data_IF_398336849445
#
_entry.id   IF_398336849445
#
_cell.length_a   1.000
_cell.length_b   1.000
_cell.length_c   1.000
_cell.angle_alpha   90.00
_cell.angle_beta   90.00
_cell.angle_gamma   90.00
#
_symmetry.space_group_name_H-M   'P 1'
#
loop_
_entity.id
_entity.type
_entity.pdbx_description
1 polymer ?
#
# COMPACT_ATOMS: atom_id res chain seq x y z
N UNK A 1 29.78 -71.21 31.96
CA UNK A 1 29.02 -70.68 30.77
C UNK A 1 28.30 -69.54 31.31
N UNK A 2 28.83 -67.71 30.78
CA UNK A 2 28.58 -66.39 31.24
C UNK A 2 27.71 -66.14 31.20
N UNK A 3 26.51 -65.73 32.01
CA UNK A 3 25.44 -64.59 31.25
C UNK A 3 25.92 -63.16 30.90
N UNK A 4 25.13 -63.15 29.52
CA UNK A 4 25.58 -61.79 28.65
C UNK A 4 24.37 -61.03 29.11
N UNK A 5 24.83 -59.73 29.72
CA UNK A 5 23.84 -58.52 29.69
C UNK A 5 23.22 -58.05 28.82
N UNK A 6 21.88 -57.54 28.69
CA UNK A 6 21.20 -56.50 27.65
C UNK A 6 21.35 -55.34 28.36
N UNK A 7 21.83 -54.19 27.61
CA UNK A 7 21.80 -52.95 27.82
C UNK A 7 20.26 -52.72 27.04
N UNK A 8 19.98 -51.52 28.07
CA UNK A 8 18.76 -50.86 27.89
C UNK A 8 18.98 -49.79 27.06
N UNK A 9 18.91 -49.50 26.12
CA UNK A 9 19.07 -48.12 25.19
C UNK A 9 17.81 -47.25 25.03
N UNK A 10 17.33 -46.52 26.43
CA UNK A 10 16.40 -45.62 26.29
C UNK A 10 16.98 -44.42 25.34
N UNK A 11 16.05 -44.58 24.23
CA UNK A 11 15.72 -43.40 23.05
C UNK A 11 15.33 -42.53 23.43
N UNK A 12 15.74 -41.12 24.01
CA UNK A 12 15.23 -39.76 24.31
C UNK A 12 14.34 -39.53 22.80
N UNK A 13 13.32 -39.90 22.64
CA UNK A 13 12.48 -38.74 21.72
C UNK A 13 12.28 -37.55 22.12
N UNK A 14 13.10 -36.38 22.30
CA UNK A 14 12.66 -35.55 22.22
C UNK A 14 11.80 -34.73 20.48
N UNK A 15 10.59 -35.39 21.04
CA UNK A 15 9.59 -34.47 19.59
C UNK A 15 9.27 -32.96 19.85
N UNK A 16 10.24 -32.46 19.08
CA UNK A 16 9.84 -30.97 19.26
C UNK A 16 8.47 -31.00 18.32
N UNK A 17 7.35 -31.31 18.80
CA UNK A 17 6.27 -30.76 18.44
C UNK A 17 6.09 -29.24 18.84
N UNK A 18 6.58 -28.51 17.74
CA UNK A 18 6.21 -26.69 17.30
C UNK A 18 5.79 -26.43 16.10
N UNK A 19 4.96 -25.71 15.93
CA UNK A 19 4.20 -25.26 14.65
C UNK A 19 3.70 -26.57 13.59
N UNK A 20 2.80 -26.84 13.76
CA UNK A 20 2.06 -27.66 13.13
C UNK A 20 0.43 -26.74 12.85
N UNK A 21 0.58 -25.47 12.75
CA UNK A 21 -0.85 -24.91 12.51
C UNK A 21 -0.93 -24.03 11.10
N UNK A 22 -0.48 -24.58 10.07
CA UNK A 22 -0.65 -24.09 8.89
C UNK A 22 -0.89 -24.86 7.54
N UNK A 23 -1.34 -25.65 7.91
CA UNK A 23 -1.98 -27.02 6.68
C UNK A 23 -3.03 -26.68 6.74
N UNK A 24 -3.86 -25.94 6.26
CA UNK A 24 -4.96 -25.60 5.23
C UNK A 24 -4.79 -24.52 4.11
N UNK A 25 -4.05 -23.87 3.10
CA UNK A 25 -4.25 -23.49 2.10
C UNK A 25 -4.64 -21.89 2.11
N UNK A 26 -3.60 -21.28 3.08
CA UNK A 26 -3.69 -19.86 2.68
C UNK A 26 -2.61 -19.27 1.54
N UNK A 27 -2.00 -17.91 1.64
CA UNK A 27 -1.01 -17.69 0.59
C UNK A 27 0.06 -18.11 1.29
N UNK A 28 1.72 -18.36 0.37
CA UNK A 28 2.57 -18.30 0.81
C UNK A 28 3.34 -17.48 1.95
N UNK A 29 4.40 -17.91 2.22
CA UNK A 29 4.67 -17.08 3.91
C UNK A 29 6.32 -16.77 3.56
N UNK A 30 6.95 -16.86 2.63
CA UNK A 30 8.35 -17.05 2.14
C UNK A 30 8.82 -16.33 0.68
N UNK A 31 7.75 -15.33 0.74
CA UNK A 31 8.22 -14.29 -0.85
C UNK A 31 9.40 -13.55 -0.36
N UNK A 32 10.03 -13.60 -1.60
CA UNK A 32 10.98 -12.03 -1.80
C UNK A 32 9.96 -10.68 -1.05
N UNK A 33 11.10 -9.92 -0.66
CA UNK A 33 10.05 -8.48 -0.37
C UNK A 33 10.05 -7.74 -2.18
N UNK A 34 11.00 -8.06 -3.23
CA UNK A 34 11.15 -8.07 -4.91
C UNK A 34 9.78 -8.11 -5.69
N UNK A 35 9.85 -9.73 -5.26
CA UNK A 35 8.78 -10.65 -5.78
C UNK A 35 7.34 -10.13 -5.40
N UNK A 36 6.87 -10.26 -4.10
CA UNK A 36 5.83 -9.43 -3.29
C UNK A 36 5.40 -8.19 -3.80
N UNK A 37 6.53 -6.97 -3.90
CA UNK A 37 6.28 -5.65 -4.11
C UNK A 37 6.08 -5.56 -5.49
N UNK A 38 6.81 -6.31 -5.91
CA UNK A 38 6.59 -6.36 -8.02
C UNK A 38 4.62 -6.36 -8.17
N UNK A 39 4.62 -7.54 -7.06
CA UNK A 39 2.60 -8.17 -7.19
C UNK A 39 2.32 -6.97 -7.39
N UNK A 40 1.99 -6.42 -5.70
CA UNK A 40 1.48 -5.41 -5.06
C UNK A 40 1.17 -4.24 -6.02
N UNK A 41 2.74 -3.60 -6.55
CA UNK A 41 2.41 -2.48 -7.57
C UNK A 41 1.79 -2.56 -9.01
N UNK A 42 1.88 -4.27 -9.37
CA UNK A 42 1.66 -4.67 -10.71
C UNK A 42 -0.34 -3.91 -10.75
N UNK A 43 -0.78 -4.28 -9.53
CA UNK A 43 -2.01 -4.17 -9.24
C UNK A 43 -2.95 -2.54 -9.22
N UNK A 44 -1.51 -1.80 -7.98
CA UNK A 44 -2.25 -0.12 -8.80
C UNK A 44 -1.93 0.45 -9.96
N UNK A 45 -0.99 -0.12 -10.92
CA UNK A 45 -0.27 0.81 -11.74
C UNK A 45 -1.37 -0.43 -13.22
N UNK A 46 -2.62 -0.40 -12.74
CA UNK A 46 -3.68 -1.77 -14.20
C UNK A 46 -4.31 -0.51 -15.07
N UNK A 47 -3.79 0.14 -15.80
CA UNK A 47 -4.69 1.00 -16.90
C UNK A 47 -6.01 0.00 -17.43
N UNK A 48 -6.13 -0.93 -17.55
CA UNK A 48 -7.34 -1.82 -17.47
C UNK A 48 -8.34 -1.63 -16.19
N UNK A 49 -8.32 -1.61 -15.51
CA UNK A 49 -9.00 -1.92 -13.83
C UNK A 49 -9.17 0.05 -13.75
N UNK A 50 -8.33 0.95 -14.21
CA UNK A 50 -8.29 2.46 -14.21
C UNK A 50 -9.56 2.49 -15.08
N UNK A 51 -9.63 2.39 -16.50
CA UNK A 51 -10.32 2.08 -17.47
C UNK A 51 -11.38 1.88 -16.98
N UNK A 52 -11.84 0.34 -16.55
CA UNK A 52 -13.20 -0.25 -16.03
C UNK A 52 -13.73 0.30 -15.16
N UNK A 53 -13.06 1.08 -14.03
CA UNK A 53 -13.96 2.27 -13.19
C UNK A 53 -13.97 3.35 -13.90
N UNK A 54 -13.46 3.87 -14.70
CA UNK A 54 -13.83 5.39 -15.56
C UNK A 54 -15.38 4.67 -16.30
N UNK A 55 -15.27 3.71 -17.04
CA UNK A 55 -16.12 3.16 -17.99
C UNK A 55 -17.66 2.78 -17.19
N UNK A 56 -17.25 2.80 -15.36
CA UNK A 56 -18.56 2.56 -15.09
C UNK A 56 -18.56 0.63 -14.92
N UNK A 57 -17.56 0.33 -15.83
CA UNK A 57 -17.56 -1.63 -15.92
C UNK A 57 -17.78 -2.17 -14.82
N UNK A 58 -18.04 -2.06 -13.45
CA UNK A 58 -18.27 -2.41 -12.16
C UNK A 58 -17.65 -4.15 -12.23
N UNK A 59 -18.25 -5.15 -12.85
CA UNK A 59 -18.28 -6.17 -12.81
C UNK A 59 -16.69 -6.54 -13.85
N UNK A 60 -16.40 -6.14 -14.77
CA UNK A 60 -14.68 -5.91 -15.24
C UNK A 60 -13.93 -5.17 -14.22
N UNK A 61 -14.15 -4.04 -13.36
CA UNK A 61 -13.25 -3.87 -11.86
C UNK A 61 -12.92 -4.81 -11.15
N UNK A 62 -14.45 -5.54 -10.70
CA UNK A 62 -14.20 -6.91 -9.70
C UNK A 62 -13.53 -7.73 -10.34
N UNK A 63 -13.52 -8.07 -11.60
CA UNK A 63 -12.81 -9.63 -12.35
C UNK A 63 -11.29 -8.86 -12.25
N UNK A 64 -10.90 -7.71 -12.36
CA UNK A 64 -8.91 -7.63 -12.78
C UNK A 64 -9.28 -7.51 -11.34
N UNK A 65 -9.58 -6.43 -10.09
CA UNK A 65 -9.26 -6.82 -8.84
C UNK A 65 -9.20 -7.86 -8.39
N UNK A 66 -10.25 -9.67 -8.86
CA UNK A 66 -9.58 -10.70 -8.54
C UNK A 66 -8.13 -11.08 -8.85
N UNK A 67 -8.40 -10.87 -9.98
CA UNK A 67 -6.95 -11.34 -10.77
C UNK A 67 -5.98 -11.02 -10.10
N UNK A 68 -5.85 -9.86 -9.66
CA UNK A 68 -4.43 -9.24 -9.58
C UNK A 68 -4.49 -9.99 -8.19
N UNK A 69 -5.07 -9.22 -7.39
CA UNK A 69 -5.30 -9.85 -5.79
C UNK A 69 -4.77 -11.84 -5.91
N UNK A 70 -5.36 -12.49 -6.88
CA UNK A 70 -4.57 -14.20 -7.04
C UNK A 70 -3.51 -14.29 -7.27
N UNK A 71 -2.86 -13.15 -8.23
CA UNK A 71 -1.41 -13.46 -8.20
C UNK A 71 -0.94 -12.57 -6.87
N UNK A 72 -1.37 -11.67 -6.47
CA UNK A 72 -0.72 -11.63 -4.92
C UNK A 72 -0.68 -12.47 -4.14
N UNK A 73 -1.67 -13.06 -3.87
CA UNK A 73 -1.90 -14.83 -2.97
C UNK A 73 -1.10 -15.69 -3.29
N UNK A 74 -0.75 -15.85 -4.93
CA UNK A 74 0.20 -16.93 -5.54
C UNK A 74 1.39 -16.21 -5.11
N UNK A 75 1.54 -15.33 -4.95
CA UNK A 75 3.34 -15.01 -4.73
C UNK A 75 3.72 -14.70 -2.93
N UNK A 76 2.67 -14.46 -2.24
CA UNK A 76 2.71 -14.65 -0.73
C UNK A 76 3.65 -13.28 -0.35
N UNK A 77 2.94 -13.42 1.06
CA UNK A 77 4.05 -12.10 1.53
C UNK A 77 5.22 -12.56 1.95
N UNK A 78 6.31 -11.83 2.44
CA UNK A 78 7.65 -12.22 3.12
C UNK A 78 7.06 -12.42 4.39
N UNK A 79 8.47 -13.65 4.92
CA UNK A 79 8.54 -13.95 6.23
C UNK A 79 8.72 -13.16 7.45
N UNK A 80 9.38 -12.02 7.03
CA UNK A 80 9.01 -10.86 8.36
C UNK A 80 7.97 -9.69 8.11
N UNK A 81 6.28 -10.02 7.51
CA UNK A 81 5.48 -9.42 7.62
C UNK A 81 5.09 -9.68 9.63
N UNK A 82 5.06 -8.71 10.00
CA UNK A 82 4.29 -8.88 11.37
C UNK A 82 2.88 -9.67 11.03
N UNK A 83 2.26 -10.47 12.19
CA UNK A 83 1.06 -11.43 12.45
C UNK A 83 0.11 -10.76 12.40
N UNK A 84 -0.38 -9.43 12.62
CA UNK A 84 -1.25 -8.73 12.15
C UNK A 84 -1.51 -8.12 11.28
N UNK A 85 -0.52 -7.79 10.59
CA UNK A 85 -0.23 -7.45 9.00
C UNK A 85 -0.75 -8.67 8.03
N UNK A 86 0.04 -10.22 8.58
CA UNK A 86 -0.28 -10.79 7.55
C UNK A 86 -2.06 -11.54 8.12
N UNK A 87 -2.29 -11.12 9.18
CA UNK A 87 -4.17 -11.47 8.99
C UNK A 87 -5.03 -10.42 8.03
N UNK A 88 -4.20 -9.13 8.13
CA UNK A 88 -4.93 -7.94 7.32
C UNK A 88 -4.81 -8.38 5.71
N UNK A 89 -3.40 -8.83 5.55
CA UNK A 89 -3.67 -9.63 3.87
C UNK A 89 -4.64 -10.87 3.71
N UNK A 90 -4.68 -11.56 4.68
CA UNK A 90 -5.90 -12.33 4.29
C UNK A 90 -6.86 -11.99 4.28
N UNK A 91 -7.02 -11.21 5.10
CA UNK A 91 -8.57 -10.40 5.18
C UNK A 91 -9.05 -9.66 3.98
N UNK A 92 -7.94 -8.89 2.96
CA UNK A 92 -8.22 -8.38 1.89
C UNK A 92 -8.30 -9.09 1.20
N UNK A 93 -7.25 -9.92 1.10
CA UNK A 93 -7.85 -11.58 -0.54
C UNK A 93 -9.15 -11.44 -0.26
N UNK A 94 -9.69 -12.49 1.00
CA UNK A 94 -10.40 -12.62 0.95
C UNK A 94 -11.86 -12.06 0.94
N UNK A 95 -11.77 -10.69 1.33
CA UNK A 95 -12.69 -9.31 0.71
C UNK A 95 -12.77 -9.22 -0.64
N UNK A 96 -11.88 -8.99 -1.29
CA UNK A 96 -11.69 -9.39 -2.97
C UNK A 96 -12.15 -9.94 -3.76
N UNK A 97 -11.64 -11.54 -3.31
CA UNK A 97 -12.42 -12.55 -3.94
C UNK A 97 -13.99 -12.93 -3.87
N UNK A 98 -14.28 -12.02 -2.73
CA UNK A 98 -15.86 -12.16 -2.40
C UNK A 98 -16.84 -10.44 -3.09
N UNK A 99 -15.79 -10.26 -3.46
CA UNK A 99 -16.74 -9.11 -3.80
C UNK A 99 -17.36 -9.13 -4.88
N UNK A 100 -18.49 -8.35 -5.61
CA UNK A 100 -18.95 -8.62 -7.11
C UNK A 100 -18.63 -7.18 -7.61
N UNK A 101 -19.49 -6.74 -8.67
CA UNK A 101 -19.24 -5.59 -9.87
C UNK A 101 -20.84 -4.41 -8.55
N UNK A 102 -21.47 -4.87 -8.23
CA UNK A 102 -22.62 -4.62 -7.21
C UNK A 102 -22.04 -3.74 -6.09
N UNK A 103 -20.95 -4.68 -5.58
CA UNK A 103 -20.53 -3.89 -4.11
C UNK A 103 -19.45 -3.31 -4.86
N UNK A 104 -18.87 -3.09 -5.46
CA UNK A 104 -18.17 -1.84 -5.76
C UNK A 104 -18.86 -0.77 -6.30
N UNK A 105 -18.99 -0.88 -7.22
CA UNK A 105 -20.44 0.24 -7.47
C UNK A 105 -20.89 1.30 -6.22
N UNK A 106 -21.63 0.05 -5.40
CA UNK A 106 -22.27 0.95 -3.97
C UNK A 106 -21.08 1.07 -3.33
N UNK A 107 -19.85 0.59 -3.27
CA UNK A 107 -18.35 1.53 -2.11
C UNK A 107 -18.17 2.55 -3.03
N UNK A 108 -17.88 3.01 -4.38
CA UNK A 108 -17.50 3.88 -5.07
C UNK A 108 -18.74 4.85 -5.05
N UNK A 109 -20.14 4.60 -5.01
CA UNK A 109 -21.16 5.54 -4.37
C UNK A 109 -21.27 6.35 -2.90
N UNK A 110 -21.21 5.13 -2.22
CA UNK A 110 -21.18 5.61 -0.74
C UNK A 110 -19.34 6.40 -0.31
N UNK A 111 -18.43 6.28 -1.05
CA UNK A 111 -17.54 6.85 -1.02
C UNK A 111 -16.53 5.77 0.13
N UNK A 112 -16.84 4.91 -0.02
CA UNK A 112 -16.09 3.64 1.06
C UNK A 112 -15.45 2.97 0.15
N UNK A 113 -14.30 2.63 1.08
CA UNK A 113 -13.42 1.45 1.07
C UNK A 113 -14.32 -0.06 0.41
N UNK A 114 -14.31 -0.74 -0.53
CA UNK A 114 -15.01 -1.59 -1.36
C UNK A 114 -14.47 -2.91 -0.23
N UNK A 115 -13.04 -2.89 0.12
CA UNK A 115 -12.72 -4.21 0.97
C UNK A 115 -12.92 -4.15 2.17
N UNK A 116 -12.91 -2.97 2.59
CA UNK A 116 -13.28 -2.40 4.36
C UNK A 116 -14.64 -2.51 4.66
N UNK A 117 -15.82 -2.82 3.40
CA UNK A 117 -17.13 -2.35 3.29
C UNK A 117 -17.58 -3.35 4.65
N UNK A 118 -18.30 -3.77 5.81
CA UNK A 118 -18.52 -4.50 6.52
C UNK A 118 -17.41 -5.34 7.13
N UNK A 119 -16.20 -5.21 7.32
CA UNK A 119 -15.36 -5.81 8.65
C UNK A 119 -15.92 -5.15 9.62
N UNK A 120 -15.03 -5.39 10.88
CA UNK A 120 -15.34 -5.19 12.26
C UNK A 120 -14.18 -4.47 12.38
N UNK A 121 -14.16 -3.91 13.73
CA UNK A 121 -12.93 -2.99 13.90
C UNK A 121 -11.63 -2.82 14.41
N UNK A 122 -11.88 -4.89 14.97
CA UNK A 122 -10.53 -5.84 14.69
C UNK A 122 -10.06 -5.99 13.11
N UNK A 123 -11.15 -6.16 12.74
CA UNK A 123 -10.40 -6.06 11.24
C UNK A 123 -9.81 -5.46 10.90
N UNK A 124 -10.42 -4.03 10.48
CA UNK A 124 -9.97 -2.97 9.81
C UNK A 124 -8.66 -2.56 10.25
N UNK A 125 -8.04 -2.52 11.74
CA UNK A 125 -6.98 -2.46 12.14
C UNK A 125 -6.29 -3.31 11.78
N UNK A 126 -5.90 -4.86 11.58
CA UNK A 126 -5.11 -5.69 10.71
C UNK A 126 -5.11 -5.85 9.51
N UNK A 127 -6.25 -4.99 8.69
CA UNK A 127 -6.05 -4.54 7.12
C UNK A 127 -4.97 -3.07 7.44
N UNK A 128 -5.21 -2.18 8.27
CA UNK A 128 -4.32 -1.13 8.33
C UNK A 128 -3.02 -1.36 8.66
N UNK A 129 -2.92 -2.12 9.45
CA UNK A 129 -1.40 -3.06 9.86
C UNK A 129 -0.99 -3.43 8.52
N UNK A 130 -1.36 -4.03 7.74
CA UNK A 130 -1.02 -4.65 6.35
C UNK A 130 -1.15 -3.49 5.37
N UNK A 131 -1.60 -2.49 5.03
CA UNK A 131 -1.14 -1.49 4.12
C UNK A 131 -0.22 -0.34 4.80
N UNK A 132 0.52 -0.39 6.13
CA UNK A 132 1.24 0.31 6.81
C UNK A 132 2.32 -0.60 6.48
N UNK A 133 2.74 -1.83 6.53
CA UNK A 133 3.70 -2.71 6.12
C UNK A 133 4.12 -2.42 5.10
N UNK A 134 2.91 -2.83 3.52
CA UNK A 134 3.12 -2.73 2.14
C UNK A 134 4.08 -1.41 1.92
N UNK A 135 3.19 -0.35 2.65
CA UNK A 135 4.07 1.15 2.24
C UNK A 135 5.21 1.61 2.94
N UNK A 136 5.63 0.43 3.89
CA UNK A 136 6.89 0.82 4.32
C UNK A 136 7.91 -0.04 3.37
N UNK A 137 7.17 -1.41 3.32
CA UNK A 137 8.41 -2.64 2.70
C UNK A 137 8.54 -2.25 1.52
N UNK A 138 7.17 -1.84 0.21
CA UNK A 138 7.72 -1.61 -1.11
C UNK A 138 8.15 0.03 -1.54
N UNK A 139 8.05 0.79 -0.46
CA UNK A 139 8.27 2.26 -0.87
C UNK A 139 10.00 2.38 -0.23
N UNK A 140 10.51 1.49 0.36
CA UNK A 140 11.59 1.17 0.58
C UNK A 140 12.58 0.53 -1.02
N UNK A 141 11.99 -0.52 -1.45
CA UNK A 141 12.49 -0.40 -2.81
C UNK A 141 13.03 0.10 -4.04
N UNK A 142 12.44 1.41 -3.66
CA UNK A 142 12.50 2.87 -4.47
C UNK A 142 13.53 3.55 -3.83
N UNK A 143 14.98 3.15 -3.09
CA UNK A 143 16.10 3.89 -2.87
C UNK A 143 16.37 4.48 -4.42
N UNK A 144 15.57 4.31 -5.69
CA UNK A 144 16.40 5.59 -6.48
C UNK A 144 14.92 5.89 -7.24
N UNK A 145 14.36 6.02 -7.13
CA UNK A 145 12.95 7.14 -7.58
C UNK A 145 12.22 7.78 -6.59
N UNK A 146 12.57 8.72 -6.14
CA UNK A 146 11.77 9.65 -5.34
C UNK A 146 10.02 10.02 -5.81
N UNK A 147 9.16 9.29 -5.50
CA UNK A 147 7.88 9.49 -5.63
C UNK A 147 7.30 9.78 -4.27
N UNK A 148 7.40 11.01 -4.13
CA UNK A 148 6.45 11.88 -2.67
C UNK A 148 5.06 11.44 -2.82
N UNK A 149 4.35 10.93 -2.53
CA UNK A 149 3.43 10.50 -2.16
C UNK A 149 2.83 10.13 -0.77
N UNK A 150 3.27 11.07 0.13
CA UNK A 150 2.79 11.48 1.53
C UNK A 150 1.36 11.54 1.54
N UNK A 151 0.60 10.62 1.65
CA UNK A 151 -1.18 10.64 2.18
C UNK A 151 -0.84 10.17 3.80
N UNK A 152 -0.50 10.61 4.76
CA UNK A 152 -0.78 10.04 6.13
C UNK A 152 -0.91 11.65 6.74
N UNK A 153 -2.06 11.42 6.41
CA UNK A 153 -2.77 12.51 7.94
C UNK A 153 -2.57 11.88 9.09
N UNK A 154 -1.58 11.86 9.97
CA UNK A 154 -1.20 11.50 11.03
C UNK A 154 -0.11 12.08 11.58
N UNK A 155 -0.79 12.98 12.69
CA UNK A 155 0.09 14.04 13.71
C UNK A 155 1.42 13.42 14.59
N UNK A 156 2.36 12.87 14.28
CA UNK A 156 3.41 12.69 15.13
C UNK A 156 4.90 12.42 13.93
N UNK A 157 5.39 13.56 13.68
CA UNK A 157 6.82 13.26 13.70
C UNK A 157 7.53 14.68 12.53
N UNK A 158 6.98 15.66 13.24
CA UNK A 158 7.44 17.02 12.61
C UNK A 158 9.26 16.86 12.98
N UNK A 159 10.00 16.62 11.82
CA UNK A 159 11.78 17.50 12.56
C UNK A 159 11.41 18.26 13.12
N UNK A 160 12.30 18.73 14.72
CA UNK A 160 11.91 19.57 15.78
C UNK A 160 12.71 21.08 14.58
N UNK A 161 12.20 21.52 14.15
CA UNK A 161 12.41 22.72 13.63
C UNK A 161 13.01 23.61 14.74
N UNK A 162 13.57 23.98 15.19
CA UNK A 162 13.98 24.65 16.46
C UNK A 162 13.62 26.13 16.17
N UNK A 163 12.17 26.56 16.83
CA UNK A 163 11.85 28.07 16.22
C UNK A 163 12.78 29.14 16.69
N UNK A 164 13.78 28.81 16.79
CA UNK A 164 14.83 30.03 17.10
C UNK A 164 15.59 30.10 15.04
N UNK A 165 15.21 28.95 14.35
CA UNK A 165 15.77 29.44 12.84
C UNK A 165 14.72 29.75 11.90
N UNK A 166 13.56 30.06 12.23
CA UNK A 166 12.93 30.91 11.31
C UNK A 166 13.15 32.30 11.41
N UNK A 167 13.26 32.67 9.96
CA UNK A 167 13.02 34.33 9.86
C UNK A 167 12.09 34.96 10.60
N UNK A 168 11.86 35.48 11.66
CA UNK A 168 10.61 36.22 11.47
C UNK A 168 10.14 37.20 10.46
N UNK A 169 9.51 36.24 9.66
CA UNK A 169 8.62 37.12 8.55
C UNK A 169 7.18 38.20 9.55
N UNK A 170 7.99 39.65 9.42
CA UNK A 170 6.81 40.81 10.19
C UNK A 170 5.21 40.25 9.19
N UNK A 171 4.24 40.48 9.73
CA UNK A 171 2.85 40.57 9.47
C UNK A 171 2.67 41.46 8.87
N UNK A 172 3.54 42.71 8.96
CA UNK A 172 3.32 43.92 7.70
C UNK A 172 3.65 43.98 6.60
N UNK A 173 4.82 43.06 6.13
CA UNK A 173 5.95 42.64 5.09
C UNK A 173 4.79 41.94 3.87
N UNK A 174 3.53 41.06 4.53
CA UNK A 174 2.79 40.13 3.87
C UNK A 174 1.95 41.48 2.60
N UNK A 175 2.13 41.33 1.79
CA UNK A 175 1.53 42.14 0.99
C UNK A 175 -0.27 41.86 1.29
N UNK A 176 -0.87 42.82 1.79
CA UNK A 176 -2.38 42.59 1.72
C UNK A 176 -2.86 41.96 0.26
N UNK A 177 -2.97 41.25 -0.23
CA UNK A 177 -4.12 40.53 -1.34
C UNK A 177 -5.20 40.63 -1.13
N UNK A 178 -5.71 41.45 -2.08
CA UNK A 178 -7.02 41.79 -2.16
C UNK A 178 -7.92 40.43 -2.99
N UNK A 179 -9.06 39.75 -2.48
CA UNK A 179 -9.40 39.20 -2.96
C UNK A 179 -10.13 39.20 -4.91
N UNK A 180 -10.40 40.97 -4.60
CA UNK A 180 -10.51 41.53 -5.79
C UNK A 180 -9.38 41.24 -7.49
N UNK A 181 -8.10 41.15 -6.74
CA UNK A 181 -7.05 41.11 -7.62
C UNK A 181 -6.84 39.56 -8.39
N UNK A 182 -7.39 38.23 -7.74
CA UNK A 182 -7.98 36.84 -8.40
C UNK A 182 -8.47 36.92 -9.39
N UNK A 183 -9.74 37.63 -9.79
CA UNK A 183 -10.07 38.17 -10.47
C UNK A 183 -10.37 38.54 -11.85
N UNK A 184 -8.68 38.99 -11.73
CA UNK A 184 -8.16 39.96 -13.02
C UNK A 184 -7.19 38.68 -13.68
N UNK A 185 -7.18 37.72 -13.16
CA UNK A 185 -6.12 36.75 -13.91
C UNK A 185 -7.01 36.85 -15.53
N UNK A 186 -6.58 37.33 -16.36
CA UNK A 186 -6.92 36.98 -17.74
C UNK A 186 -6.37 35.79 -18.05
N UNK A 187 -7.19 34.29 -18.45
CA UNK A 187 -6.64 33.07 -19.09
C UNK A 187 -5.31 32.73 -20.10
N UNK A 188 -5.25 34.37 -20.84
CA UNK A 188 -4.29 34.42 -21.79
C UNK A 188 -2.90 34.50 -21.13
N UNK A 189 -3.03 34.94 -19.65
CA UNK A 189 -1.82 34.87 -19.10
C UNK A 189 -0.98 33.59 -18.35
N UNK A 190 -1.76 32.73 -18.17
CA UNK A 190 -1.96 31.60 -17.79
C UNK A 190 -1.47 30.63 -18.82
N UNK A 191 -1.99 30.75 -20.16
CA UNK A 191 -1.30 30.29 -21.36
C UNK A 191 -0.15 30.55 -21.50
N UNK A 192 0.65 32.17 -21.71
CA UNK A 192 2.19 32.16 -21.27
C UNK A 192 3.15 31.61 -20.38
N UNK A 193 2.80 31.91 -19.39
CA UNK A 193 3.46 30.73 -18.35
C UNK A 193 3.24 29.61 -18.63
N UNK A 194 2.43 28.60 -19.22
CA UNK A 194 2.60 27.27 -19.61
C UNK A 194 3.39 27.26 -20.96
N UNK A 195 3.65 28.23 -21.80
CA UNK A 195 4.59 28.20 -22.86
C UNK A 195 6.20 28.12 -22.08
N UNK A 196 6.42 29.16 -21.41
CA UNK A 196 7.60 29.20 -20.51
C UNK A 196 8.16 28.03 -19.75
N UNK A 197 7.16 27.63 -19.13
CA UNK A 197 7.26 26.34 -18.94
C UNK A 197 7.60 24.88 -19.77
N UNK A 198 6.84 25.14 -20.90
CA UNK A 198 7.40 24.12 -22.00
C UNK A 198 8.69 24.08 -22.45
N UNK A 199 9.24 25.64 -23.03
CA UNK A 199 10.29 25.43 -23.00
C UNK A 199 11.75 25.41 -22.17
N UNK A 200 11.50 25.57 -21.03
CA UNK A 200 11.90 24.78 -20.03
C UNK A 200 12.54 23.88 -19.76
N UNK A 201 11.33 22.88 -20.24
CA UNK A 201 11.62 20.99 -20.70
C UNK A 201 12.50 20.74 -21.75
N UNK A 202 12.04 21.82 -22.76
CA UNK A 202 13.28 20.89 -24.06
C UNK A 202 14.35 21.50 -23.78
N UNK A 203 14.86 22.34 -22.45
CA UNK A 203 16.29 22.18 -22.65
C UNK A 203 17.13 21.53 -21.70
N UNK A 204 16.59 20.28 -21.35
CA UNK A 204 17.31 18.91 -20.89
C UNK A 204 18.04 18.34 -21.81
N UNK A 205 19.52 18.35 -21.88
CA UNK A 205 20.16 17.65 -22.86
C UNK A 205 20.27 16.40 -21.98
N UNK A 206 19.57 15.16 -22.76
CA UNK A 206 19.24 13.51 -22.28
C UNK A 206 20.89 13.26 -22.99
N UNK A 207 21.49 13.26 -22.22
CA UNK A 207 23.08 12.90 -22.41
C UNK A 207 23.58 11.55 -21.15
#
# INVERSE_FOLDING_TARGET
MTPMKRPLVAASATVLLALSLSACGGAPTDASKDDYCKAVNSFEGNDDLIKAVTDEDWDKAADLVKDAVGEIEDVGTPEDIPDDAREGFEIQIDAAEGISGDDFEKAMKDQEDPFEAGLSGDEKKKVEAYNDYENETCSDSDSDSGSDSGSSDDATEVPSIDPEDLPSIDPDDIPSIDPSDFASIDPDDLASMQSELAELTEGIPTE
#
